data_IF_805429744368
#
_entry.id   IF_805429744368
#
_cell.length_a   1.000
_cell.length_b   1.000
_cell.length_c   1.000
_cell.angle_alpha   90.00
_cell.angle_beta   90.00
_cell.angle_gamma   90.00
#
_symmetry.space_group_name_H-M   'P 1'
#
loop_
_entity.id
_entity.type
_entity.pdbx_description
1 polymer ?
#
# COMPACT_ATOMS: atom_id res chain seq x y z
N UNK A 1 5.72 -4.51 32.00
CA UNK A 1 5.67 -5.63 31.02
C UNK A 1 5.19 -6.23 30.01
N UNK A 2 4.11 -5.62 29.74
CA UNK A 2 3.08 -6.37 29.14
C UNK A 2 3.50 -7.51 28.09
N UNK A 3 2.61 -8.70 28.40
CA UNK A 3 3.39 -9.68 27.62
C UNK A 3 2.64 -10.08 26.16
N UNK A 4 3.71 -9.88 25.70
CA UNK A 4 3.64 -9.87 23.96
C UNK A 4 2.89 -10.85 23.53
N UNK A 5 0.91 -10.66 23.46
CA UNK A 5 0.08 -11.50 23.33
C UNK A 5 0.83 -12.46 21.50
N UNK A 6 0.40 -13.96 21.73
CA UNK A 6 0.75 -14.97 20.71
C UNK A 6 -0.73 -15.18 20.39
N UNK A 7 -0.64 -15.35 19.17
CA UNK A 7 -1.65 -17.25 18.76
C UNK A 7 -1.13 -18.02 17.89
N UNK A 8 -1.10 -19.11 18.01
CA UNK A 8 -0.76 -19.84 16.36
C UNK A 8 -1.06 -19.62 14.81
N UNK A 9 0.14 -20.02 14.39
CA UNK A 9 -0.21 -19.14 13.02
C UNK A 9 -1.24 -19.82 11.95
N UNK A 10 -1.89 -21.23 12.06
CA UNK A 10 -2.85 -22.18 12.35
C UNK A 10 -4.55 -21.45 12.73
N UNK A 11 -3.83 -20.56 13.65
CA UNK A 11 -5.33 -20.19 14.13
C UNK A 11 -5.95 -18.58 13.44
N UNK A 12 -5.34 -18.25 12.21
CA UNK A 12 -5.36 -17.54 11.58
C UNK A 12 -6.61 -17.94 10.28
N UNK A 13 -6.08 -19.44 10.04
CA UNK A 13 -6.86 -20.11 8.70
C UNK A 13 -8.73 -19.93 9.32
N UNK A 14 -9.01 -19.56 8.21
CA UNK A 14 -10.82 -19.68 8.09
C UNK A 14 -11.45 -18.03 8.87
N UNK A 15 -10.25 -17.49 9.59
CA UNK A 15 -10.77 -16.34 10.16
C UNK A 15 -11.13 -15.21 9.18
N UNK A 16 -11.88 -14.42 9.36
CA UNK A 16 -12.55 -13.55 8.48
C UNK A 16 -11.47 -12.01 8.43
N UNK A 17 -11.17 -11.37 7.59
CA UNK A 17 -10.23 -9.99 7.58
C UNK A 17 -11.75 -8.95 7.61
N UNK A 18 -11.45 -8.02 9.32
CA UNK A 18 -12.18 -6.51 8.70
C UNK A 18 -11.54 -5.51 8.44
N UNK A 19 -10.33 -5.09 9.54
CA UNK A 19 -9.35 -4.14 8.34
C UNK A 19 -8.21 -4.78 7.91
N UNK A 20 -7.52 -3.43 7.42
CA UNK A 20 -5.83 -3.60 6.99
C UNK A 20 -6.04 -2.39 7.60
N UNK A 21 -5.06 -1.91 8.53
CA UNK A 21 -4.24 -0.64 8.74
C UNK A 21 -2.93 -0.59 8.34
N UNK A 22 -2.33 0.42 7.72
CA UNK A 22 -1.41 1.02 7.32
C UNK A 22 -0.48 2.18 8.08
N UNK A 23 0.62 1.75 8.64
CA UNK A 23 1.39 2.96 9.17
C UNK A 23 2.44 3.11 7.97
N UNK A 24 2.94 4.45 7.47
CA UNK A 24 3.66 4.95 6.71
C UNK A 24 4.38 6.50 7.07
N UNK A 25 5.96 6.29 7.17
CA UNK A 25 6.49 7.23 7.47
C UNK A 25 8.10 7.27 6.27
N UNK A 26 7.95 8.42 5.92
CA UNK A 26 8.60 8.97 5.18
C UNK A 26 9.98 9.12 6.06
N UNK A 27 11.01 8.89 6.12
CA UNK A 27 12.39 8.87 6.38
C UNK A 27 13.84 9.88 5.76
N UNK A 28 14.00 10.73 6.35
CA UNK A 28 15.50 11.56 5.85
C UNK A 28 16.45 10.57 5.49
N UNK A 29 16.86 10.67 4.17
CA UNK A 29 17.73 9.54 3.10
C UNK A 29 16.82 9.52 2.38
N UNK A 30 16.00 9.14 1.98
CA UNK A 30 15.17 8.15 0.66
C UNK A 30 14.96 7.18 0.56
N UNK A 31 14.21 6.71 1.84
CA UNK A 31 13.59 5.52 2.21
C UNK A 31 12.05 5.67 2.80
N UNK A 32 11.44 4.81 2.57
CA UNK A 32 9.91 4.99 3.02
C UNK A 32 9.59 3.67 3.35
N UNK A 33 9.50 4.20 4.76
CA UNK A 33 8.90 2.96 5.52
C UNK A 33 7.41 2.68 5.88
N UNK A 34 7.04 1.37 5.84
CA UNK A 34 5.48 1.31 5.91
C UNK A 34 5.21 -0.46 6.47
N UNK A 35 4.44 -0.19 7.55
CA UNK A 35 3.88 -1.05 7.85
C UNK A 35 2.64 -1.50 8.30
N UNK A 36 1.96 -2.75 7.60
CA UNK A 36 0.51 -2.86 7.72
C UNK A 36 0.42 -4.35 8.66
N UNK A 37 -0.97 -3.60 9.46
CA UNK A 37 -2.12 -4.88 10.43
C UNK A 37 -3.10 -5.22 9.87
N UNK A 38 -3.35 -5.88 10.48
CA UNK A 38 -4.49 -7.47 9.96
C UNK A 38 -5.25 -7.14 10.83
N UNK A 39 -6.37 -6.48 11.19
CA UNK A 39 -7.88 -6.60 11.53
C UNK A 39 -8.13 -8.26 11.55
N UNK A 40 -8.01 -9.02 11.93
CA UNK A 40 -9.15 -10.16 12.27
C UNK A 40 -10.89 -9.67 13.04
N UNK A 41 -11.81 -11.27 12.65
CA UNK A 41 -12.76 -11.05 13.69
C UNK A 41 -12.48 -10.78 14.85
N UNK A 42 -13.63 -10.09 15.76
CA UNK A 42 -13.49 -10.15 17.31
C UNK A 42 -12.03 -8.72 17.63
N UNK A 43 -11.55 -8.13 16.44
CA UNK A 43 -11.32 -6.78 16.62
C UNK A 43 -9.68 -7.57 16.61
N UNK A 44 -9.15 -8.57 16.52
CA UNK A 44 -7.67 -9.28 16.86
C UNK A 44 -6.81 -8.40 16.03
N UNK A 45 -5.87 -7.20 16.13
CA UNK A 45 -4.65 -6.91 15.04
C UNK A 45 -3.63 -7.59 15.62
N UNK A 46 -3.35 -8.35 13.79
CA UNK A 46 -2.13 -9.10 13.96
C UNK A 46 -1.12 -8.55 13.18
N UNK A 47 0.26 -8.38 13.01
CA UNK A 47 1.32 -8.42 11.92
C UNK A 47 1.44 -9.61 11.45
N UNK A 48 1.70 -9.37 9.64
CA UNK A 48 2.68 -10.51 8.87
C UNK A 48 3.53 -10.64 9.21
N UNK A 49 3.32 -12.05 9.60
CA UNK A 49 5.29 -12.70 10.43
C UNK A 49 6.09 -12.58 8.87
N UNK A 50 7.52 -12.64 9.29
CA UNK A 50 8.53 -13.13 8.74
C UNK A 50 8.51 -14.49 8.69
N UNK A 51 9.20 -14.98 7.55
CA UNK A 51 9.29 -16.52 6.68
C UNK A 51 7.96 -17.40 7.85
N UNK A 52 8.27 -18.05 8.02
CA UNK A 52 6.89 -19.49 8.57
C UNK A 52 8.00 -19.18 10.73
N UNK A 53 6.33 -18.87 11.39
CA UNK A 53 7.09 -19.23 12.37
C UNK A 53 5.75 -19.84 13.18
N UNK A 54 5.35 -20.55 13.87
CA UNK A 54 4.65 -21.33 14.55
C UNK A 54 3.99 -20.51 15.39
N UNK A 55 4.28 -19.22 15.61
CA UNK A 55 3.44 -18.25 16.65
C UNK A 55 3.31 -16.92 15.69
N UNK A 56 1.95 -15.76 15.64
CA UNK A 56 1.68 -15.02 14.97
C UNK A 56 1.49 -13.92 16.04
N UNK A 57 2.18 -12.78 16.59
CA UNK A 57 2.17 -11.61 17.04
C UNK A 57 1.31 -10.69 17.21
N UNK A 58 -0.01 -11.05 18.35
CA UNK A 58 -0.92 -9.86 18.33
C UNK A 58 -0.71 -8.60 19.05
N UNK A 59 -0.88 -7.45 18.17
CA UNK A 59 -0.64 -6.48 18.38
C UNK A 59 -1.25 -5.53 18.68
N UNK A 60 -1.05 -4.05 19.39
CA UNK A 60 -1.71 -2.76 19.83
C UNK A 60 -1.69 -2.56 18.68
N UNK A 61 -2.87 -1.71 18.28
CA UNK A 61 -3.12 -1.16 17.07
C UNK A 61 -2.08 0.48 17.13
N UNK A 62 -1.12 0.79 16.46
CA UNK A 62 -0.34 2.32 16.31
C UNK A 62 -1.87 3.12 16.44
N UNK A 63 -1.26 4.21 16.98
CA UNK A 63 -2.03 5.40 17.18
C UNK A 63 -2.49 6.12 15.86
N UNK A 64 -1.11 6.25 14.98
CA UNK A 64 -1.12 6.77 13.53
C UNK A 64 -1.46 6.15 12.75
N UNK A 65 -1.60 4.23 12.92
CA UNK A 65 -1.82 3.82 11.53
C UNK A 65 -3.60 4.22 11.25
N UNK A 66 -3.64 3.98 10.01
CA UNK A 66 -5.01 4.47 9.45
C UNK A 66 -5.49 3.12 8.67
N UNK A 67 -6.74 3.32 8.90
CA UNK A 67 -7.55 2.13 8.19
C UNK A 67 -7.77 1.88 6.39
N UNK A 68 -7.00 1.30 5.84
CA UNK A 68 -6.89 1.03 4.51
C UNK A 68 -8.15 0.99 3.79
N UNK A 69 -9.11 0.31 4.44
CA UNK A 69 -10.68 0.08 4.21
C UNK A 69 -11.62 1.39 4.65
N UNK A 70 -10.98 2.36 4.96
CA UNK A 70 -11.99 3.29 5.38
C UNK A 70 -12.01 4.60 4.21
N UNK A 71 -11.93 4.50 2.17
CA UNK A 71 -12.08 4.74 1.63
C UNK A 71 -12.10 3.56 0.77
N UNK A 72 -12.40 2.88 0.19
CA UNK A 72 -12.52 1.99 -1.33
C UNK A 72 -12.62 2.42 -2.65
N UNK A 73 -12.91 3.91 -2.90
CA UNK A 73 -13.21 4.72 -4.10
C UNK A 73 -12.09 4.57 -4.84
N UNK A 74 -12.54 4.18 -6.31
CA UNK A 74 -11.02 4.11 -7.47
C UNK A 74 -10.67 5.46 -7.19
N UNK A 75 -8.75 5.38 -7.36
CA UNK A 75 -8.46 6.06 -7.37
C UNK A 75 -8.46 7.64 -9.15
N UNK A 76 -8.17 8.63 -8.96
CA UNK A 76 -7.91 9.59 -9.75
C UNK A 76 -6.79 9.88 -10.55
N UNK A 77 -6.19 9.49 -11.16
CA UNK A 77 -4.90 9.79 -11.94
C UNK A 77 -4.96 10.83 -13.03
N UNK A 78 -4.50 11.75 -12.34
CA UNK A 78 -4.46 12.95 -13.26
C UNK A 78 -3.51 13.66 -14.19
N UNK A 79 -3.75 12.83 -15.39
CA UNK A 79 -2.89 13.29 -16.37
C UNK A 79 -2.77 14.92 -16.73
N UNK A 80 -1.42 15.53 -16.36
CA UNK A 80 -0.96 16.77 -16.76
C UNK A 80 -0.12 16.69 -17.97
N UNK A 81 0.41 18.18 -18.26
CA UNK A 81 1.37 18.54 -19.32
C UNK A 81 0.96 17.71 -20.58
N UNK A 82 0.06 18.00 -21.13
CA UNK A 82 -0.56 17.56 -22.05
C UNK A 82 0.24 17.48 -23.32
N UNK A 83 0.70 18.65 -23.36
CA UNK A 83 2.34 19.39 -24.16
C UNK A 83 3.01 18.43 -24.48
N UNK A 84 3.37 17.45 -23.66
CA UNK A 84 5.07 17.04 -23.11
C UNK A 84 5.88 17.73 -23.05
N UNK A 85 5.96 19.07 -22.30
CA UNK A 85 6.69 20.13 -22.31
C UNK A 85 7.77 19.47 -21.53
N UNK A 86 8.86 20.00 -21.47
CA UNK A 86 9.87 19.85 -20.31
C UNK A 86 9.63 20.62 -19.49
N UNK A 87 10.52 20.47 -17.78
CA UNK A 87 10.27 21.40 -17.15
C UNK A 87 10.96 22.71 -17.17
N UNK A 88 11.81 22.74 -18.22
CA UNK A 88 12.35 23.62 -18.20
C UNK A 88 11.59 24.52 -19.03
N UNK A 89 10.71 24.01 -20.01
CA UNK A 89 9.86 25.02 -20.90
C UNK A 89 9.14 25.51 -20.20
N UNK A 90 8.15 24.70 -19.19
CA UNK A 90 7.00 25.11 -18.07
C UNK A 90 7.46 26.58 -16.96
N UNK A 91 8.92 26.12 -16.62
CA UNK A 91 9.27 27.44 -15.64
C UNK A 91 9.49 27.93 -16.72
N UNK A 92 9.81 28.24 -17.98
CA UNK A 92 10.58 29.61 -18.82
C UNK A 92 8.89 30.18 -19.11
N UNK A 93 7.96 29.63 -19.30
CA UNK A 93 6.59 30.14 -19.81
C UNK A 93 6.05 30.95 -18.92
N UNK A 94 6.29 29.81 -17.46
CA UNK A 94 5.50 30.70 -16.03
C UNK A 94 6.35 31.88 -16.17
N UNK A 95 7.56 31.92 -15.53
CA UNK A 95 8.46 33.01 -15.77
C UNK A 95 8.35 34.13 -16.27
N UNK A 96 7.84 34.07 -17.97
CA UNK A 96 7.51 34.91 -19.21
C UNK A 96 5.82 35.23 -18.73
N UNK A 97 4.97 34.69 -18.28
CA UNK A 97 3.29 34.76 -18.00
C UNK A 97 3.60 35.82 -16.46
N UNK A 98 4.19 35.51 -15.56
CA UNK A 98 4.29 36.27 -14.38
C UNK A 98 5.38 37.50 -14.19
N UNK A 99 6.20 37.70 -15.67
CA UNK A 99 6.59 39.03 -16.10
C UNK A 99 5.62 40.08 -16.54
N UNK A 100 4.79 39.75 -17.44
CA UNK A 100 3.72 40.73 -17.95
C UNK A 100 2.92 41.40 -16.94
N UNK A 101 3.02 42.28 -17.44
CA UNK A 101 2.49 43.98 -16.34
C UNK A 101 0.96 43.68 -16.10
N UNK A 102 0.33 43.02 -17.10
CA UNK A 102 -1.18 42.75 -16.57
C UNK A 102 -1.22 41.80 -15.57
N UNK A 103 -0.61 40.78 -15.65
CA UNK A 103 -0.63 39.82 -14.39
C UNK A 103 -0.21 39.93 -13.07
N UNK A 104 0.70 41.18 -13.05
CA UNK A 104 1.21 41.91 -11.74
C UNK A 104 -0.02 42.70 -11.39
N UNK A 105 -1.13 43.52 -12.00
CA UNK A 105 -1.58 44.32 -11.59
C UNK A 105 -2.95 43.18 -11.30
N UNK A 106 -3.54 42.11 -11.82
CA UNK A 106 -4.49 41.60 -11.60
C UNK A 106 -4.01 40.85 -10.00
N UNK A 107 -2.63 40.52 -9.54
CA UNK A 107 -2.61 39.81 -8.57
C UNK A 107 -2.86 40.73 -7.58
N UNK A 108 -2.45 42.17 -7.35
CA UNK A 108 -2.46 43.37 -6.91
C UNK A 108 -3.91 43.53 -6.34
N UNK A 109 -4.73 43.57 -7.68
CA UNK A 109 -6.03 43.78 -7.87
C UNK A 109 -7.12 42.70 -7.15
N UNK A 110 -6.80 41.75 -7.67
CA UNK A 110 -8.04 40.41 -6.78
C UNK A 110 -6.81 38.84 -6.11
N UNK A 111 -5.63 39.17 -5.72
CA UNK A 111 -5.30 38.38 -4.87
C UNK A 111 -4.88 36.97 -6.13
N UNK A 112 -5.20 36.92 -7.20
CA UNK A 112 -5.17 35.48 -7.70
C UNK A 112 -3.71 34.86 -8.55
N UNK A 113 -2.84 34.11 -7.56
CA UNK A 113 -2.13 33.71 -8.54
C UNK A 113 -2.01 33.33 -10.01
N UNK A 114 -1.12 33.70 -10.74
CA UNK A 114 -0.80 32.98 -12.11
C UNK A 114 -1.08 31.23 -11.87
N UNK A 115 -2.02 30.53 -12.28
CA UNK A 115 -2.06 29.15 -12.44
C UNK A 115 -1.06 28.23 -13.53
N UNK A 116 -0.26 27.70 -13.24
CA UNK A 116 0.39 26.77 -14.60
C UNK A 116 -0.51 26.30 -15.09
N UNK A 117 -0.89 26.90 -16.34
CA UNK A 117 -1.94 26.04 -17.21
C UNK A 117 -1.42 24.29 -17.44
N UNK A 118 0.19 24.67 -18.06
CA UNK A 118 0.74 23.07 -18.41
C UNK A 118 0.36 21.77 -16.75
N UNK A 119 0.09 22.21 -16.33
CA UNK A 119 -0.48 21.51 -14.75
C UNK A 119 -1.82 21.32 -14.26
N UNK A 120 -3.06 21.99 -15.00
CA UNK A 120 -4.06 21.58 -15.53
C UNK A 120 -4.28 20.34 -15.81
N UNK A 121 -4.79 19.51 -15.15
CA UNK A 121 -5.43 18.16 -15.46
C UNK A 121 -6.05 18.01 -17.04
N UNK A 122 -5.88 17.36 -18.34
CA UNK A 122 -6.34 17.38 -19.35
C UNK A 122 -7.03 16.41 -19.16
N UNK A 123 -7.01 15.42 -18.38
CA UNK A 123 -7.13 14.00 -18.85
C UNK A 123 -7.57 13.25 -17.08
N UNK A 124 -8.28 12.49 -16.84
CA UNK A 124 -8.67 12.00 -15.50
C UNK A 124 -8.81 10.83 -15.94
N UNK A 125 -8.28 9.38 -15.49
CA UNK A 125 -8.29 8.04 -15.22
C UNK A 125 -8.47 7.52 -13.92
N UNK A 126 -9.15 6.19 -13.84
CA UNK A 126 -9.46 5.99 -12.62
C UNK A 126 -8.64 4.56 -12.40
N UNK A 127 -7.87 4.42 -11.51
CA UNK A 127 -7.66 3.34 -10.93
C UNK A 127 -7.94 2.30 -10.14
N UNK A 128 -8.42 1.00 -10.67
CA UNK A 128 -9.27 0.23 -9.68
C UNK A 128 -8.76 0.20 -7.97
N UNK A 129 -9.49 0.51 -7.01
CA UNK A 129 -9.00 -0.45 -5.99
C UNK A 129 -8.95 -1.30 -5.35
N UNK A 130 -8.01 -2.47 -5.35
CA UNK A 130 -8.05 -3.86 -5.44
C UNK A 130 -8.59 -4.11 -3.92
N UNK A 131 -8.26 -3.21 -3.31
CA UNK A 131 -8.71 -3.67 -1.63
C UNK A 131 -10.26 -3.36 -1.55
N UNK A 132 -11.23 -3.39 -2.26
CA UNK A 132 -12.66 -3.82 -2.65
C UNK A 132 -12.84 -5.67 -2.37
N UNK A 133 -11.50 -6.11 -3.30
CA UNK A 133 -11.79 -7.50 -3.16
C UNK A 133 -10.85 -8.81 -2.07
N UNK A 134 -10.41 -7.41 -1.25
CA UNK A 134 -9.70 -8.05 0.24
C UNK A 134 -10.82 -7.84 1.40
N UNK A 135 -11.65 -7.02 0.98
CA UNK A 135 -12.14 -6.79 2.43
C UNK A 135 -13.32 -8.23 2.69
N UNK A 136 -13.72 -8.06 4.38
CA UNK A 136 -14.24 -9.32 4.00
C UNK A 136 -13.87 -10.73 3.87
N UNK A 137 -12.52 -10.64 3.53
CA UNK A 137 -11.95 -12.05 2.59
C UNK A 137 -11.99 -12.84 4.17
N UNK A 138 -11.75 -14.51 3.73
CA UNK A 138 -11.55 -15.58 4.83
C UNK A 138 -10.06 -15.81 3.93
N UNK A 139 -9.16 -15.77 5.62
CA UNK A 139 -7.98 -16.60 5.25
C UNK A 139 -8.28 -17.70 5.03
N UNK A 140 -7.60 -18.64 3.82
CA UNK A 140 -7.17 -20.01 3.43
C UNK A 140 -5.87 -20.59 3.84
N UNK A 141 -5.14 -19.80 3.34
CA UNK A 141 -3.84 -19.95 3.65
C UNK A 141 -2.65 -19.19 4.20
N UNK A 142 -1.44 -19.18 5.01
CA UNK A 142 -0.25 -18.71 4.99
C UNK A 142 0.83 -19.30 3.89
N UNK A 143 1.38 -18.31 2.86
CA UNK A 143 2.28 -18.80 2.31
C UNK A 143 4.14 -18.18 2.59
N UNK A 144 4.85 -18.65 2.53
CA UNK A 144 6.03 -18.04 2.98
C UNK A 144 7.14 -19.10 1.67
N UNK A 145 8.53 -18.06 1.73
CA UNK A 145 9.53 -18.65 0.80
C UNK A 145 9.99 -18.91 2.40
N UNK A 146 11.61 -19.52 1.95
CA UNK A 146 12.75 -19.77 2.39
C UNK A 146 13.47 -18.86 3.04
N UNK A 147 13.46 -17.91 2.54
CA UNK A 147 13.87 -16.29 2.78
C UNK A 147 12.94 -15.68 4.07
N UNK A 148 13.52 -15.59 5.42
CA UNK A 148 13.19 -15.02 6.52
C UNK A 148 13.15 -13.84 6.26
N UNK A 149 14.10 -13.03 5.86
CA UNK A 149 14.32 -11.69 5.49
C UNK A 149 13.29 -11.14 4.88
N UNK A 150 12.03 -11.82 4.41
CA UNK A 150 10.97 -11.18 3.93
C UNK A 150 9.50 -11.76 4.74
N UNK A 151 8.80 -10.73 4.73
CA UNK A 151 6.97 -11.53 5.34
C UNK A 151 6.82 -12.42 4.23
N UNK A 152 5.84 -13.38 4.98
CA UNK A 152 5.26 -14.09 4.22
C UNK A 152 4.16 -13.47 3.59
N UNK A 153 2.74 -14.41 3.21
CA UNK A 153 1.47 -13.69 2.41
C UNK A 153 0.67 -14.14 3.21
N UNK A 154 -0.79 -14.01 2.96
CA UNK A 154 -2.22 -14.56 3.18
C UNK A 154 -2.82 -14.63 1.88
N UNK A 155 -3.41 -15.96 1.96
CA UNK A 155 -4.12 -15.70 0.73
C UNK A 155 -5.43 -15.88 1.30
N UNK A 156 -6.62 -15.29 0.26
CA UNK A 156 -7.95 -15.44 0.51
C UNK A 156 -8.46 -16.41 -0.02
N UNK A 157 -9.81 -16.73 0.52
CA UNK A 157 -10.76 -17.24 -0.35
C UNK A 157 -11.27 -17.02 -2.03
N UNK A 158 -10.91 -15.84 -1.80
CA UNK A 158 -10.99 -15.21 -3.68
C UNK A 158 -9.83 -15.33 -4.41
N UNK A 159 -8.22 -16.13 -4.20
CA UNK A 159 -7.42 -16.25 -4.60
C UNK A 159 -6.49 -15.51 -4.25
N UNK A 160 -6.64 -13.65 -4.25
CA UNK A 160 -5.53 -12.90 -3.83
C UNK A 160 -5.19 -12.84 -2.75
N UNK A 161 -3.66 -12.44 -2.64
CA UNK A 161 -2.69 -12.57 -1.21
C UNK A 161 -2.60 -11.01 -1.51
N UNK A 162 -2.32 -11.28 -0.16
CA UNK A 162 -1.16 -9.68 0.50
C UNK A 162 0.38 -9.81 1.11
N UNK A 163 0.82 -9.21 1.25
CA UNK A 163 1.83 -9.14 1.83
C UNK A 163 2.22 -7.56 2.37
N UNK A 164 3.45 -7.05 2.91
CA UNK A 164 3.64 -5.99 3.34
C UNK A 164 5.49 -5.94 3.31
N UNK A 165 5.91 -4.48 3.04
CA UNK A 165 7.18 -4.47 2.51
C UNK A 165 7.83 -3.37 3.80
N UNK A 166 8.20 -3.66 4.49
CA UNK A 166 8.70 -2.34 5.86
C UNK A 166 9.63 -1.72 5.20
N UNK A 167 10.62 -1.52 4.26
CA UNK A 167 11.44 -0.57 3.84
C UNK A 167 11.73 -0.54 2.34
N UNK A 168 11.21 0.75 1.49
CA UNK A 168 11.49 0.75 0.15
C UNK A 168 12.34 1.99 0.29
N UNK A 169 12.84 2.03 -1.45
CA UNK A 169 13.58 3.36 -1.87
C UNK A 169 12.18 4.76 -1.71
N UNK A 170 12.50 5.69 -1.46
CA UNK A 170 11.92 6.41 -1.39
C UNK A 170 10.58 6.88 -2.80
N UNK A 171 9.64 7.10 -3.14
CA UNK A 171 8.61 7.45 -4.20
C UNK A 171 8.74 5.92 -5.32
N UNK A 172 9.21 4.70 -4.81
CA UNK A 172 8.66 3.49 -5.40
C UNK A 172 7.44 3.32 -5.70
N UNK A 173 7.04 3.22 -4.05
CA UNK A 173 5.21 3.16 -3.89
C UNK A 173 5.17 1.78 -3.07
N UNK A 174 6.64 1.13 -2.90
CA UNK A 174 6.36 -0.12 -2.35
C UNK A 174 6.79 -0.45 -1.14
N UNK A 175 6.94 0.47 -0.23
CA UNK A 175 6.79 0.57 0.88
C UNK A 175 5.58 -0.15 1.68
N UNK A 176 4.92 -0.73 2.65
CA UNK A 176 3.79 -0.62 2.87
C UNK A 176 3.10 -1.93 2.14
N UNK A 177 1.69 -1.82 2.12
CA UNK A 177 0.76 -2.99 1.33
C UNK A 177 1.15 -3.30 -0.25
N UNK A 178 1.23 -4.86 -0.23
CA UNK A 178 1.69 -5.45 -1.75
C UNK A 178 0.53 -6.25 -2.03
N UNK A 179 -0.27 -6.07 -2.95
CA UNK A 179 -1.81 -6.98 -3.63
C UNK A 179 -1.19 -7.73 -4.35
N UNK A 180 -0.91 -9.08 -4.62
CA UNK A 180 -1.45 -10.28 -5.92
C UNK A 180 -2.78 -10.80 -6.07
N UNK A 181 -3.51 -10.35 -7.07
CA UNK A 181 -4.74 -11.32 -7.77
C UNK A 181 -4.52 -12.18 -7.81
N UNK A 182 -3.55 -13.52 -7.76
CA UNK A 182 -3.58 -14.70 -8.17
C UNK A 182 -2.45 -15.11 -7.37
N UNK A 183 -1.87 -16.43 -6.96
CA UNK A 183 -0.98 -17.17 -6.57
C UNK A 183 -0.16 -17.60 -8.04
N UNK A 184 -0.64 -17.17 -9.41
CA UNK A 184 -0.12 -17.28 -10.79
C UNK A 184 0.90 -15.92 -10.58
N UNK A 185 0.19 -14.59 -9.95
CA UNK A 185 1.32 -12.77 -9.97
C UNK A 185 2.37 -13.47 -8.59
N UNK A 186 1.70 -13.98 -7.96
CA UNK A 186 3.07 -14.34 -6.65
C UNK A 186 4.66 -14.94 -7.61
N UNK A 187 3.76 -15.78 -8.31
CA UNK A 187 5.12 -17.20 -8.83
C UNK A 187 5.62 -16.59 -9.96
N UNK A 188 4.96 -15.51 -10.90
CA UNK A 188 5.45 -14.75 -12.18
C UNK A 188 6.18 -14.16 -11.58
N UNK A 189 6.10 -13.08 -10.20
CA UNK A 189 6.99 -12.28 -9.52
C UNK A 189 8.09 -13.13 -9.03
N UNK A 190 7.80 -13.93 -7.92
CA UNK A 190 9.08 -14.23 -7.20
C UNK A 190 9.41 -16.15 -7.50
N UNK A 191 8.83 -16.45 -8.40
CA UNK A 191 9.07 -17.77 -8.51
C UNK A 191 7.95 -18.66 -7.30
N UNK A 192 8.34 -20.17 -8.04
CA UNK A 192 7.33 -21.10 -7.29
C UNK A 192 7.99 -21.64 -6.23
N UNK A 193 9.04 -22.04 -5.48
CA UNK A 193 9.56 -22.04 -3.82
C UNK A 193 8.70 -21.85 -3.22
N UNK A 194 7.77 -21.40 -2.83
CA UNK A 194 7.30 -21.45 -1.59
C UNK A 194 6.02 -22.70 -1.23
N UNK A 195 6.40 -22.09 -0.03
CA UNK A 195 5.24 -23.00 1.14
C UNK A 195 4.23 -22.68 1.44
N UNK A 196 3.31 -23.79 1.63
CA UNK A 196 1.78 -23.32 2.07
C UNK A 196 1.73 -24.19 3.84
N UNK A 197 1.22 -23.24 4.48
CA UNK A 197 0.61 -23.90 5.81
C UNK A 197 -0.19 -25.26 5.93
N UNK A 198 -1.18 -24.89 4.79
CA UNK A 198 -2.32 -26.09 4.64
C UNK A 198 -0.91 -27.46 4.05
N UNK A 199 -0.39 -27.60 3.92
CA UNK A 199 0.77 -28.21 3.26
C UNK A 199 1.43 -29.27 4.14
N UNK A 200 2.04 -28.19 5.43
CA UNK A 200 2.81 -29.24 6.02
C UNK A 200 1.60 -29.41 7.50
N UNK A 201 0.09 -28.71 7.60
CA UNK A 201 -0.22 -29.80 8.44
C UNK A 201 -0.61 -31.09 8.11
N UNK A 202 -0.91 -31.36 6.61
CA UNK A 202 -1.15 -32.58 6.20
C UNK A 202 0.09 -33.90 6.24
N UNK A 203 0.81 -33.43 7.03
CA UNK A 203 1.99 -34.49 7.30
C UNK A 203 2.15 -34.81 9.12
N UNK A 204 1.15 -33.94 9.48
CA UNK A 204 1.04 -34.60 11.03
C UNK A 204 -0.01 -34.97 11.33
#
# INVERSE_FOLDING_TARGET
MIGDRQMLTGEIIGKTITNIYSFEKMEVGGLDKGECFIELENKIIIDIPYGFSDYIWIKELDKDAVSLFADLSDYSVNHVNKDNKTIIEIADNYQLQRRTIFNRLSKILFGRDIAIKDYQPYKIDYIENKLKYIKDRKIVDFIWYADESEKGFILFDNGYLITDTAVAPHGTGNAGLNIYESINDLTNAKGNDYFKLTDTQSIR
#
